data_IF_104915284439
#
_entry.id   IF_104915284439
#
_cell.length_a   1.000
_cell.length_b   1.000
_cell.length_c   1.000
_cell.angle_alpha   90.00
_cell.angle_beta   90.00
_cell.angle_gamma   90.00
#
_symmetry.space_group_name_H-M   'P 1'
#
loop_
_entity.id
_entity.type
_entity.pdbx_description
1 polymer ?
#
# COMPACT_ATOMS: atom_id res chain seq x y z
N UNK A 1 -2.99 6.10 35.68
CA UNK A 1 -3.41 7.18 35.32
C UNK A 1 -4.49 6.93 34.17
N UNK A 2 -5.76 8.15 34.51
CA UNK A 2 -7.07 7.08 33.04
C UNK A 2 -6.43 7.53 31.90
N UNK A 3 -6.56 6.73 30.89
CA UNK A 3 -6.07 7.05 29.83
C UNK A 3 -7.79 7.55 29.07
N UNK A 4 -7.77 8.78 28.87
CA UNK A 4 -8.53 9.78 28.89
C UNK A 4 -8.77 9.20 27.02
N UNK A 5 -9.83 8.79 26.45
CA UNK A 5 -9.97 8.03 24.75
C UNK A 5 -10.31 9.39 24.57
N UNK A 6 -8.73 9.56 23.43
CA UNK A 6 -9.05 10.59 22.58
C UNK A 6 -9.87 10.70 21.37
N UNK A 7 -10.36 11.96 21.34
CA UNK A 7 -11.75 12.21 20.43
C UNK A 7 -11.03 11.73 18.81
N UNK A 8 -11.64 11.63 18.45
CA UNK A 8 -11.56 11.71 16.92
C UNK A 8 -10.86 12.82 16.19
N UNK A 9 -11.07 13.71 15.77
CA UNK A 9 -10.48 15.53 16.25
C UNK A 9 -9.35 15.06 17.20
N UNK A 10 -9.37 14.73 17.85
CA UNK A 10 -7.76 14.54 19.01
C UNK A 10 -6.67 14.07 18.41
N UNK A 11 -7.23 12.66 17.62
CA UNK A 11 -6.80 11.85 16.90
C UNK A 11 -5.62 12.48 15.84
N UNK A 12 -6.56 12.82 14.98
CA UNK A 12 -6.36 13.73 13.73
C UNK A 12 -5.45 15.13 13.80
N UNK A 13 -5.42 15.54 14.57
CA UNK A 13 -4.42 17.05 15.48
C UNK A 13 -3.01 16.07 15.47
N UNK A 14 -2.92 15.04 15.70
CA UNK A 14 -2.12 14.31 16.21
C UNK A 14 -0.91 13.48 15.31
N UNK A 15 -1.90 12.94 14.21
CA UNK A 15 -1.70 12.31 13.24
C UNK A 15 -1.29 13.15 12.91
N UNK A 16 -1.52 14.38 12.22
CA UNK A 16 -1.06 15.95 11.43
C UNK A 16 0.55 16.21 11.90
N UNK A 17 0.75 16.18 13.42
CA UNK A 17 1.83 16.84 13.81
C UNK A 17 2.89 15.14 13.30
N UNK A 18 2.39 14.42 13.59
CA UNK A 18 3.41 12.84 13.01
C UNK A 18 3.67 13.39 11.56
N UNK A 19 2.46 13.66 10.70
CA UNK A 19 2.84 13.94 9.58
C UNK A 19 4.07 14.99 9.05
N UNK A 20 3.87 16.02 9.40
CA UNK A 20 4.79 17.16 9.79
C UNK A 20 6.28 16.74 9.87
N UNK A 21 6.48 15.73 11.46
CA UNK A 21 7.68 15.16 11.77
C UNK A 21 8.38 14.79 10.29
N UNK A 22 7.72 13.59 10.34
CA UNK A 22 7.75 12.91 8.79
C UNK A 22 8.76 13.36 7.57
N UNK A 23 7.67 14.85 7.11
CA UNK A 23 8.79 15.67 6.36
C UNK A 23 10.10 16.13 6.43
N UNK A 24 10.46 16.76 7.42
CA UNK A 24 11.42 16.75 8.05
C UNK A 24 12.89 15.77 7.62
N UNK A 25 12.51 14.88 7.19
CA UNK A 25 13.20 13.35 7.05
C UNK A 25 13.37 13.57 5.15
N UNK A 26 12.41 14.43 4.80
CA UNK A 26 12.48 14.99 3.57
C UNK A 26 12.77 16.20 2.97
N UNK A 27 13.11 16.86 4.09
CA UNK A 27 13.62 18.26 3.70
C UNK A 27 12.54 19.14 3.12
N UNK A 28 11.11 18.95 3.98
CA UNK A 28 9.90 19.32 3.09
C UNK A 28 9.01 20.17 4.21
N UNK A 29 9.47 20.55 5.12
CA UNK A 29 9.23 20.96 6.58
C UNK A 29 7.79 21.91 6.37
N UNK A 30 8.60 23.06 5.45
CA UNK A 30 7.71 24.58 4.96
C UNK A 30 6.84 23.98 4.19
N UNK A 31 6.34 22.82 3.92
CA UNK A 31 5.61 22.79 2.68
C UNK A 31 4.08 22.50 2.92
N UNK A 32 3.29 22.73 2.34
CA UNK A 32 1.95 22.85 2.16
C UNK A 32 1.24 21.39 2.33
N UNK A 33 0.51 21.29 3.44
CA UNK A 33 0.25 19.58 3.73
C UNK A 33 -1.27 19.59 4.16
N UNK A 34 -2.29 18.81 3.15
CA UNK A 34 -3.51 18.66 2.94
C UNK A 34 -3.76 16.97 3.07
N UNK A 35 -4.81 17.15 4.64
CA UNK A 35 -5.39 15.90 4.81
C UNK A 35 -6.33 15.29 4.07
N UNK A 36 -5.79 14.17 3.21
CA UNK A 36 -6.77 13.41 2.19
C UNK A 36 -7.70 12.55 3.18
N UNK A 37 -7.33 11.67 3.86
CA UNK A 37 -8.04 10.39 4.45
C UNK A 37 -7.55 9.80 5.18
N UNK A 38 -8.02 8.86 6.38
CA UNK A 38 -7.41 8.18 7.47
C UNK A 38 -8.56 6.72 6.89
N UNK A 39 -8.20 5.57 6.25
CA UNK A 39 -8.57 4.38 6.41
C UNK A 39 -7.53 3.54 6.55
N UNK A 40 -7.06 3.18 8.01
CA UNK A 40 -5.80 2.56 8.51
C UNK A 40 -4.62 3.31 8.29
N UNK A 41 -4.48 3.64 7.25
CA UNK A 41 -3.65 4.52 7.12
C UNK A 41 -3.65 6.33 7.15
N UNK A 42 -2.81 7.07 7.15
CA UNK A 42 -3.21 8.51 7.23
C UNK A 42 -2.49 9.17 5.70
N UNK A 43 -3.47 9.34 5.19
CA UNK A 43 -3.04 9.81 4.03
C UNK A 43 -2.76 11.47 3.63
N UNK A 44 -1.55 12.03 3.47
CA UNK A 44 -1.72 13.52 2.94
C UNK A 44 -1.01 13.67 1.81
N UNK A 45 -1.55 15.24 1.10
CA UNK A 45 -1.23 15.37 0.14
C UNK A 45 0.02 16.82 0.42
N UNK A 46 1.11 16.33 -0.21
CA UNK A 46 1.96 17.47 -0.02
C UNK A 46 2.21 18.24 -1.39
N UNK A 47 2.36 19.75 -1.37
CA UNK A 47 2.42 19.91 -2.77
C UNK A 47 3.89 21.14 -2.73
N UNK A 48 4.89 20.75 -3.45
CA UNK A 48 5.57 21.35 -3.40
C UNK A 48 6.33 22.25 -4.68
N UNK A 49 6.78 23.27 -4.06
CA UNK A 49 6.43 24.56 -5.23
C UNK A 49 7.95 25.09 -5.56
N UNK A 50 7.78 25.12 -7.07
CA UNK A 50 9.63 25.92 -7.77
C UNK A 50 9.67 26.72 -6.98
N UNK A 51 10.38 26.98 -6.35
CA UNK A 51 11.97 27.75 -5.77
C UNK A 51 11.49 28.32 -4.03
N UNK A 52 10.68 26.73 -3.93
CA UNK A 52 10.91 26.82 -2.31
C UNK A 52 12.23 25.95 -1.95
N UNK A 53 12.53 26.56 -0.89
CA UNK A 53 14.41 25.78 -0.38
C UNK A 53 14.08 23.95 -0.28
N UNK A 54 13.45 23.94 -1.29
CA UNK A 54 13.24 22.23 -1.33
C UNK A 54 14.68 21.75 -1.89
N UNK A 55 14.76 20.35 -1.12
CA UNK A 55 15.76 19.77 -1.73
C UNK A 55 16.32 19.42 -3.24
N UNK A 56 17.19 19.54 -3.20
CA UNK A 56 17.45 19.34 -4.72
C UNK A 56 17.02 17.86 -5.12
N UNK A 57 16.60 16.76 -4.34
CA UNK A 57 16.55 15.29 -4.94
C UNK A 57 14.85 15.22 -5.21
N UNK A 58 14.09 16.34 -5.28
CA UNK A 58 12.59 16.56 -4.78
C UNK A 58 12.17 16.94 -5.92
N UNK A 59 12.25 17.46 -6.94
CA UNK A 59 11.46 18.08 -7.95
C UNK A 59 9.86 18.49 -7.60
N UNK A 60 9.64 20.22 -8.10
CA UNK A 60 8.57 20.66 -7.66
C UNK A 60 7.25 19.72 -8.17
N UNK A 61 6.12 19.92 -7.38
CA UNK A 61 4.76 18.93 -7.71
C UNK A 61 3.98 18.52 -6.39
N UNK A 62 3.32 17.60 -7.02
CA UNK A 62 2.34 16.82 -5.81
C UNK A 62 2.98 15.40 -5.26
N UNK A 63 2.74 14.83 -3.84
CA UNK A 63 3.05 14.00 -3.53
C UNK A 63 2.02 13.18 -2.44
N UNK A 64 2.35 12.29 -2.28
CA UNK A 64 1.50 11.45 -1.06
C UNK A 64 2.26 10.79 0.18
N UNK A 65 1.94 11.57 0.77
CA UNK A 65 2.57 11.06 2.15
C UNK A 65 1.34 10.01 3.08
N UNK A 66 2.15 8.87 3.13
CA UNK A 66 1.32 8.03 4.13
C UNK A 66 1.87 7.74 5.34
N UNK A 67 1.44 7.72 6.44
CA UNK A 67 1.32 7.22 7.75
C UNK A 67 0.88 6.18 7.75
N UNK A 68 1.69 5.07 8.00
CA UNK A 68 0.95 3.48 7.46
C UNK A 68 0.64 3.41 9.10
N UNK A 69 -0.75 2.16 8.90
CA UNK A 69 -1.21 1.65 9.61
C UNK A 69 0.02 1.18 10.79
N UNK A 70 -0.52 1.10 12.37
CA UNK A 70 0.78 0.73 13.12
C UNK A 70 0.33 -1.26 12.96
N UNK A 71 1.21 -1.70 13.16
CA UNK A 71 1.21 -3.38 13.10
C UNK A 71 0.69 -3.91 12.13
N UNK A 72 0.21 -3.01 10.84
CA UNK A 72 -0.19 -4.23 9.55
C UNK A 72 0.55 -4.80 8.86
N UNK A 73 1.57 -3.90 8.13
CA UNK A 73 2.67 -4.36 7.53
C UNK A 73 3.39 -3.86 8.03
N UNK A 74 5.17 -4.75 8.35
CA UNK A 74 6.18 -5.08 9.17
C UNK A 74 6.62 -4.12 8.04
N UNK A 75 8.14 -3.42 8.56
CA UNK A 75 8.63 -2.30 8.35
C UNK A 75 9.58 -2.92 6.74
N UNK A 76 10.11 -3.65 6.97
CA UNK A 76 10.66 -4.76 5.60
C UNK A 76 9.52 -4.78 4.57
N UNK A 77 8.39 -4.90 5.00
CA UNK A 77 7.21 -5.25 3.72
C UNK A 77 7.06 -3.86 3.15
N UNK A 78 6.70 -2.82 3.92
CA UNK A 78 7.00 -1.47 3.25
C UNK A 78 8.06 -1.04 2.19
N UNK A 79 9.33 -1.08 2.73
CA UNK A 79 10.50 -1.19 2.00
C UNK A 79 10.30 -1.86 0.77
N UNK A 80 9.85 -3.36 0.85
CA UNK A 80 10.04 -4.24 -0.66
C UNK A 80 9.03 -3.31 -1.16
N UNK A 81 7.77 -2.70 -0.73
CA UNK A 81 6.48 -1.90 -1.66
C UNK A 81 7.23 -0.94 -2.11
N UNK A 82 7.98 -0.36 -1.83
CA UNK A 82 8.58 0.95 -2.40
C UNK A 82 9.72 0.25 -3.38
N UNK A 83 10.37 -0.52 -3.39
CA UNK A 83 11.38 -1.17 -3.96
C UNK A 83 10.81 -1.84 -5.58
N UNK A 84 10.09 -2.30 -5.25
CA UNK A 84 8.48 -2.51 -6.58
C UNK A 84 7.90 -1.54 -7.00
N UNK A 85 7.56 -0.74 -6.45
CA UNK A 85 7.18 0.99 -6.99
C UNK A 85 8.65 1.64 -7.82
N UNK A 86 9.23 1.33 -7.15
CA UNK A 86 10.72 1.99 -8.02
C UNK A 86 11.07 1.28 -9.48
N UNK A 87 11.18 -0.25 -9.23
CA UNK A 87 11.36 -1.16 -10.68
C UNK A 87 9.89 -0.68 -11.33
N UNK A 88 8.79 -0.30 -10.88
CA UNK A 88 7.84 -0.69 -12.05
C UNK A 88 7.96 0.77 -12.86
N UNK A 89 8.05 1.68 -12.37
CA UNK A 89 8.45 3.23 -12.57
C UNK A 89 9.74 3.29 -13.17
N UNK A 90 10.56 2.77 -13.20
CA UNK A 90 12.01 2.34 -14.38
C UNK A 90 11.32 1.35 -15.31
N UNK A 91 10.51 0.70 -15.54
CA UNK A 91 10.04 0.03 -16.58
C UNK A 91 8.91 0.84 -17.21
N UNK A 92 8.82 2.17 -17.03
CA UNK A 92 7.77 3.19 -17.79
C UNK A 92 5.90 2.72 -17.14
N UNK A 93 5.84 1.89 -16.15
CA UNK A 93 4.56 1.78 -15.77
C UNK A 93 3.91 2.55 -15.21
N UNK A 94 2.53 3.42 -15.06
CA UNK A 94 2.65 4.42 -14.82
C UNK A 94 2.15 4.35 -12.69
N UNK A 95 3.10 4.02 -11.99
CA UNK A 95 2.28 3.93 -10.73
C UNK A 95 2.89 5.09 -9.75
N UNK A 96 2.74 5.23 -8.59
CA UNK A 96 3.47 6.29 -7.69
C UNK A 96 5.27 5.92 -7.71
N UNK A 97 5.70 7.08 -8.07
CA UNK A 97 6.99 7.32 -8.06
C UNK A 97 7.53 7.00 -6.77
N UNK A 98 8.33 5.79 -6.30
CA UNK A 98 8.95 6.38 -4.42
C UNK A 98 9.91 7.40 -4.60
N UNK A 99 10.02 7.91 -3.46
CA UNK A 99 10.97 9.15 -3.15
C UNK A 99 11.82 8.86 -1.24
N UNK A 100 12.95 8.72 -1.85
CA UNK A 100 13.94 8.28 -1.06
C UNK A 100 14.01 9.43 0.39
N UNK A 101 14.15 9.11 1.76
CA UNK A 101 14.55 10.17 2.88
C UNK A 101 15.84 11.09 2.02
N UNK A 102 16.47 11.98 2.95
CA UNK A 102 17.36 12.49 2.68
C UNK A 102 18.58 11.69 3.32
N UNK A 103 18.21 10.74 3.99
CA UNK A 103 19.35 9.50 4.15
C UNK A 103 19.64 8.28 3.10
N UNK A 104 18.70 8.20 1.99
CA UNK A 104 18.85 7.70 1.23
C UNK A 104 17.64 6.63 1.36
N UNK A 105 17.36 6.42 2.24
CA UNK A 105 16.14 5.46 2.71
C UNK A 105 14.56 5.16 1.91
N UNK A 106 14.41 3.81 2.10
CA UNK A 106 12.84 4.38 1.71
C UNK A 106 11.60 4.53 2.71
N UNK A 107 12.21 4.18 3.60
CA UNK A 107 11.14 4.07 4.95
C UNK A 107 11.70 4.97 5.55
N UNK A 108 10.40 5.67 6.59
CA UNK A 108 11.00 6.81 7.72
C UNK A 108 9.89 6.83 8.49
N UNK A 109 10.84 6.86 9.65
CA UNK A 109 9.71 6.24 11.13
C UNK A 109 9.92 7.96 12.16
N UNK A 110 8.87 8.33 11.67
CA UNK A 110 8.49 9.77 12.46
C UNK A 110 8.41 9.17 13.69
N UNK A 111 8.78 9.65 14.73
CA UNK A 111 8.65 9.95 16.06
C UNK A 111 8.07 11.59 16.77
N UNK A 112 7.09 10.94 17.11
CA UNK A 112 6.34 12.94 17.75
C UNK A 112 6.92 12.68 19.63
N UNK A 113 7.83 11.74 19.87
CA UNK A 113 8.24 11.34 21.31
C UNK A 113 7.09 11.66 22.25
N UNK A 114 7.40 12.58 23.29
CA UNK A 114 6.16 13.11 24.18
C UNK A 114 5.51 13.74 23.55
N UNK A 115 5.61 14.58 22.53
CA UNK A 115 4.57 15.80 22.12
C UNK A 115 3.43 15.16 21.26
N UNK A 116 4.07 13.73 20.79
CA UNK A 116 2.66 12.89 19.77
C UNK A 116 3.17 11.00 20.62
N UNK A 117 2.43 10.93 21.12
CA UNK A 117 2.75 9.50 22.10
C UNK A 117 2.42 8.38 20.89
N UNK A 118 3.26 8.57 20.00
CA UNK A 118 2.92 7.16 19.18
C UNK A 118 3.97 7.53 17.60
N UNK A 119 4.58 6.35 17.27
CA UNK A 119 5.52 6.37 16.35
C UNK A 119 4.61 5.71 15.06
N UNK A 120 4.97 6.13 13.87
CA UNK A 120 4.63 5.64 12.62
C UNK A 120 5.69 5.42 11.77
N UNK A 121 5.29 4.81 10.82
CA UNK A 121 6.35 4.34 9.73
C UNK A 121 5.94 5.10 8.81
N UNK A 122 6.27 6.06 7.87
CA UNK A 122 5.87 6.99 6.66
C UNK A 122 6.77 6.66 5.45
N UNK A 123 6.35 7.01 3.90
CA UNK A 123 6.78 7.07 2.79
C UNK A 123 6.26 7.97 2.18
N UNK A 124 6.43 8.22 1.08
CA UNK A 124 6.49 9.65 0.51
C UNK A 124 6.81 9.07 -1.01
N UNK A 125 5.62 8.77 -1.83
CA UNK A 125 5.63 8.95 -3.08
C UNK A 125 4.65 9.96 -4.25
N UNK A 126 5.07 10.13 -5.31
CA UNK A 126 4.84 11.19 -6.37
C UNK A 126 3.06 10.63 -6.45
N UNK A 127 2.32 11.72 -6.77
CA UNK A 127 1.25 11.60 -6.95
C UNK A 127 0.26 10.76 -8.01
N UNK A 128 -0.48 10.35 -7.70
CA UNK A 128 -1.44 9.79 -8.78
C UNK A 128 -2.35 10.88 -9.57
N UNK A 129 -1.69 11.30 -10.74
CA UNK A 129 -2.54 11.68 -11.94
C UNK A 129 -3.74 11.39 -12.08
N UNK A 130 -4.59 12.40 -12.80
CA UNK A 130 -5.88 11.87 -13.19
C UNK A 130 -7.05 11.95 -12.39
N UNK A 131 -8.28 11.66 -12.19
CA UNK A 131 -9.73 11.27 -11.52
C UNK A 131 -9.63 10.24 -11.49
N UNK A 132 -10.69 9.89 -10.08
CA UNK A 132 -11.25 8.67 -9.15
C UNK A 132 -12.89 8.55 -10.46
N UNK A 133 -12.94 7.46 -10.76
CA UNK A 133 -13.79 7.31 -11.46
C UNK A 133 -15.11 7.07 -10.55
N UNK A 134 -16.16 7.53 -10.59
CA UNK A 134 -17.38 7.27 -9.90
C UNK A 134 -18.16 6.31 -10.42
N UNK A 135 -18.00 5.76 -12.08
CA UNK A 135 -18.55 4.61 -12.57
C UNK A 135 -17.62 4.30 -13.71
N UNK A 136 -17.51 2.91 -13.62
CA UNK A 136 -17.05 2.31 -14.63
C UNK A 136 -17.72 1.93 -15.55
N UNK A 137 -16.67 1.86 -17.02
CA UNK A 137 -17.41 1.24 -18.24
C UNK A 137 -16.30 0.30 -18.73
N UNK A 138 -16.86 -0.47 -20.18
CA UNK A 138 -16.00 -1.53 -20.62
C UNK A 138 -14.82 -1.26 -20.82
N UNK A 139 -14.36 0.23 -21.14
CA UNK A 139 -13.51 0.74 -21.88
C UNK A 139 -12.46 0.82 -20.22
N UNK A 140 -12.79 0.80 -19.13
CA UNK A 140 -11.75 1.04 -18.18
C UNK A 140 -11.51 -0.25 -17.99
N UNK A 141 -12.16 -1.23 -17.86
CA UNK A 141 -11.93 -2.74 -17.53
C UNK A 141 -10.86 -3.12 -18.68
N UNK A 142 -10.78 -2.36 -19.98
CA UNK A 142 -9.73 -2.89 -20.62
C UNK A 142 -8.55 -2.63 -20.97
N UNK A 143 -8.68 -1.20 -19.73
CA UNK A 143 -7.43 -0.44 -19.16
C UNK A 143 -6.77 -0.84 -18.38
N UNK A 144 -7.92 -1.50 -17.25
CA UNK A 144 -7.57 -1.82 -15.80
C UNK A 144 -6.52 -3.41 -16.44
N UNK A 145 -7.19 -4.32 -17.48
CA UNK A 145 -7.18 -5.42 -18.07
C UNK A 145 -5.14 -5.84 -18.71
N UNK A 146 -4.95 -4.27 -18.92
CA UNK A 146 -3.39 -3.99 -19.77
C UNK A 146 -2.48 -3.43 -18.91
N UNK A 147 -2.90 -2.84 -17.73
CA UNK A 147 -2.07 -2.04 -16.87
C UNK A 147 -1.85 -3.70 -15.90
N UNK A 148 -2.90 -4.58 -15.44
CA UNK A 148 -2.58 -5.97 -14.79
C UNK A 148 -1.66 -7.29 -15.39
N UNK A 149 -1.58 -6.92 -16.86
CA UNK A 149 -0.75 -7.75 -17.41
C UNK A 149 0.34 -6.81 -17.44
N UNK A 150 0.63 -6.18 -17.40
CA UNK A 150 2.02 -5.47 -17.28
C UNK A 150 3.12 -5.45 -16.03
N UNK A 151 1.71 -5.27 -14.86
CA UNK A 151 2.27 -5.75 -13.90
C UNK A 151 2.65 -7.00 -13.75
N UNK A 152 2.17 -7.87 -13.99
CA UNK A 152 2.14 -9.67 -14.30
C UNK A 152 3.85 -10.00 -15.01
N UNK A 153 3.25 -9.18 -15.96
CA UNK A 153 4.96 -9.14 -16.99
C UNK A 153 6.28 -8.67 -16.30
N UNK A 154 6.11 -7.38 -15.74
CA UNK A 154 7.25 -7.05 -14.99
C UNK A 154 7.37 -7.63 -14.01
N UNK A 155 6.44 -8.14 -12.80
CA UNK A 155 6.83 -9.36 -11.95
C UNK A 155 7.72 -10.70 -12.29
N UNK A 156 7.44 -10.85 -13.28
CA UNK A 156 8.07 -12.86 -13.83
C UNK A 156 9.21 -12.31 -14.02
N UNK A 157 9.54 -11.15 -14.76
CA UNK A 157 11.16 -11.06 -15.13
C UNK A 157 12.08 -9.96 -14.46
N UNK A 158 11.27 -9.50 -13.31
CA UNK A 158 11.95 -8.63 -12.33
C UNK A 158 13.14 -9.25 -11.89
N UNK A 159 14.32 -9.00 -11.76
CA UNK A 159 15.82 -9.61 -10.78
C UNK A 159 15.27 -9.10 -9.48
N UNK A 160 14.89 -9.13 -8.44
CA UNK A 160 14.00 -8.97 -7.17
C UNK A 160 15.42 -8.18 -6.12
N UNK A 161 15.70 -7.40 -5.59
CA UNK A 161 16.94 -7.07 -4.49
C UNK A 161 16.99 -8.34 -3.16
N UNK A 162 18.42 -8.07 -2.70
CA UNK A 162 18.71 -9.07 -1.72
C UNK A 162 17.59 -8.73 -0.38
N UNK A 163 16.50 -9.39 0.14
CA UNK A 163 15.84 -8.95 1.25
C UNK A 163 14.87 -8.64 0.81
N UNK A 164 14.51 -8.59 -0.17
CA UNK A 164 12.70 -8.14 -1.05
C UNK A 164 12.02 -9.14 -0.02
N UNK A 165 11.09 -8.94 0.38
CA UNK A 165 10.14 -9.29 1.15
C UNK A 165 8.93 -9.10 1.01
N UNK A 166 7.57 -9.76 0.63
CA UNK A 166 6.42 -9.48 0.55
C UNK A 166 5.44 -10.30 0.86
N UNK A 167 4.12 -9.87 1.83
CA UNK A 167 2.99 -11.10 2.10
C UNK A 167 3.19 -12.37 0.86
N UNK A 168 2.72 -13.55 1.15
CA UNK A 168 1.90 -14.21 0.20
C UNK A 168 0.45 -14.71 0.58
N UNK A 169 -0.31 -14.48 -0.64
CA UNK A 169 -1.69 -14.65 -0.87
C UNK A 169 -2.01 -15.52 -1.14
N UNK A 170 -1.47 -16.64 -0.88
CA UNK A 170 -2.00 -18.23 -1.13
C UNK A 170 -2.44 -18.71 0.13
N UNK A 171 -3.05 -19.80 -0.37
CA UNK A 171 -4.15 -20.12 1.11
C UNK A 171 -3.89 -20.05 2.51
N UNK A 172 -2.47 -20.53 2.53
CA UNK A 172 -2.52 -20.05 3.82
C UNK A 172 -2.12 -18.55 4.19
N UNK A 173 -1.85 -17.88 3.65
CA UNK A 173 -2.01 -16.12 4.01
C UNK A 173 -3.19 -16.19 4.03
N UNK A 174 -4.38 -16.16 2.90
CA UNK A 174 -5.63 -15.48 3.19
C UNK A 174 -6.39 -16.14 4.06
N UNK A 175 -6.13 -17.86 4.42
CA UNK A 175 -7.17 -18.62 5.37
C UNK A 175 -6.88 -19.42 5.92
N UNK A 176 -5.20 -19.43 6.76
CA UNK A 176 -4.26 -19.55 7.01
C UNK A 176 -4.13 -18.91 8.25
N UNK A 177 -3.01 -18.79 8.74
CA UNK A 177 -2.26 -18.03 10.10
C UNK A 177 -0.82 -17.69 9.20
N UNK A 178 -0.68 -17.36 8.17
CA UNK A 178 0.20 -16.83 6.95
C UNK A 178 0.27 -15.66 6.91
N UNK A 179 -1.05 -14.89 7.51
CA UNK A 179 -0.37 -13.19 7.50
C UNK A 179 -1.28 -12.98 8.76
N UNK A 180 -0.60 -12.23 9.66
CA UNK A 180 -1.83 -11.86 10.74
C UNK A 180 -2.54 -10.77 11.09
N UNK A 181 -3.72 -10.86 10.87
CA UNK A 181 -5.25 -10.16 10.71
C UNK A 181 -5.59 -9.82 12.06
N UNK A 182 -4.79 -10.48 13.33
CA UNK A 182 -5.29 -9.85 14.85
C UNK A 182 -6.06 -11.26 15.21
N UNK A 183 -6.20 -12.24 14.61
CA UNK A 183 -7.00 -13.29 15.03
C UNK A 183 -6.42 -14.59 13.91
N UNK A 184 -6.65 -15.63 14.77
CA UNK A 184 -6.07 -16.74 13.95
C UNK A 184 -7.06 -17.30 13.28
N UNK A 185 -7.03 -18.11 12.17
CA UNK A 185 -7.51 -18.72 11.49
C UNK A 185 -7.92 -19.94 12.42
N UNK A 186 -8.63 -19.84 13.12
CA UNK A 186 -9.03 -20.87 13.62
C UNK A 186 -10.54 -20.11 14.74
N UNK A 187 -10.36 -19.29 15.15
CA UNK A 187 -11.51 -18.32 15.48
C UNK A 187 -11.87 -17.11 14.83
N UNK A 188 -11.33 -17.05 13.54
CA UNK A 188 -12.14 -16.70 12.26
C UNK A 188 -12.87 -17.65 11.49
N UNK A 189 -13.08 -19.09 11.55
CA UNK A 189 -13.94 -20.00 11.45
C UNK A 189 -14.84 -20.32 12.30
N UNK A 190 -14.37 -20.31 13.48
CA UNK A 190 -15.16 -20.21 14.81
C UNK A 190 -16.38 -19.48 14.89
N UNK A 191 -16.07 -17.71 14.35
CA UNK A 191 -16.79 -17.02 14.41
C UNK A 191 -18.01 -17.02 13.47
N UNK A 192 -17.89 -17.48 12.16
CA UNK A 192 -18.86 -18.01 11.04
C UNK A 192 -20.23 -18.56 11.48
N UNK A 193 -21.16 -18.18 11.79
CA UNK A 193 -22.64 -18.94 11.77
C UNK A 193 -22.57 -20.10 11.45
N UNK A 194 -23.09 -20.99 12.40
CA UNK A 194 -23.45 -22.53 12.26
C UNK A 194 -23.95 -23.10 11.64
N UNK A 195 -24.80 -22.65 10.66
CA UNK A 195 -25.66 -23.06 9.81
C UNK A 195 -24.35 -22.66 8.24
N UNK A 196 -23.42 -21.83 8.42
CA UNK A 196 -22.32 -21.63 7.37
C UNK A 196 -21.84 -22.31 7.18
N UNK A 197 -21.13 -22.54 8.40
CA UNK A 197 -19.52 -23.36 8.78
C UNK A 197 -19.33 -24.59 7.64
N UNK A 198 -20.39 -25.45 7.57
CA UNK A 198 -20.36 -26.81 6.67
C UNK A 198 -19.93 -26.12 5.14
N UNK A 199 -20.47 -25.41 4.63
CA UNK A 199 -20.53 -25.01 3.41
C UNK A 199 -18.85 -24.01 3.15
N UNK A 200 -18.94 -23.45 3.82
CA UNK A 200 -17.36 -22.98 4.10
C UNK A 200 -16.42 -23.56 4.00
N UNK A 201 -16.18 -24.38 4.96
CA UNK A 201 -15.62 -25.56 5.29
C UNK A 201 -15.21 -26.04 3.73
N UNK A 202 -16.25 -26.86 3.10
CA UNK A 202 -16.17 -27.59 1.78
C UNK A 202 -15.64 -26.43 0.73
N UNK A 203 -16.03 -24.80 0.28
CA UNK A 203 -15.14 -24.05 -0.06
C UNK A 203 -13.63 -23.71 0.53
N UNK A 204 -12.93 -23.87 1.43
CA UNK A 204 -12.22 -23.67 2.25
C UNK A 204 -11.48 -25.35 1.12
N UNK A 205 -11.82 -26.07 1.63
CA UNK A 205 -10.97 -27.57 0.87
C UNK A 205 -10.73 -27.16 -0.39
N UNK A 206 -12.11 -27.54 -1.34
CA UNK A 206 -11.46 -26.83 -2.60
C UNK A 206 -10.53 -25.97 -3.01
N UNK A 207 -10.85 -24.41 -2.65
CA UNK A 207 -9.64 -23.74 -2.70
C UNK A 207 -8.29 -24.03 -2.29
N UNK A 208 -7.79 -24.82 -1.15
CA UNK A 208 -6.81 -25.37 -0.59
C UNK A 208 -5.93 -26.50 -2.05
N UNK A 209 -7.00 -27.72 -2.49
CA UNK A 209 -6.67 -28.13 -3.47
C UNK A 209 -6.33 -27.49 -4.30
N UNK A 210 -7.12 -26.31 -5.34
CA UNK A 210 -6.53 -25.54 -6.09
C UNK A 210 -5.47 -25.22 -6.16
N UNK A 211 -5.30 -24.29 -4.59
CA UNK A 211 -4.05 -23.88 -4.76
C UNK A 211 -2.62 -24.76 -4.86
N UNK A 212 -2.87 -25.94 -4.43
CA UNK A 212 -1.47 -26.92 -4.23
C UNK A 212 -1.66 -27.59 -5.63
N UNK A 213 -3.06 -27.96 -6.62
CA UNK A 213 -2.72 -28.46 -7.98
C UNK A 213 -2.16 -27.73 -9.05
N UNK A 214 -2.07 -26.05 -8.66
CA UNK A 214 -2.17 -25.01 -9.56
C UNK A 214 -0.99 -24.61 -8.97
N UNK A 215 0.14 -24.73 -7.93
CA UNK A 215 1.39 -24.40 -8.10
C UNK A 215 1.85 -23.09 -7.86
N UNK A 216 3.22 -23.15 -7.48
CA UNK A 216 3.48 -21.38 -7.71
C UNK A 216 4.78 -21.29 -8.75
N UNK A 217 4.76 -21.81 -10.27
CA UNK A 217 4.98 -21.29 -11.08
C UNK A 217 5.23 -20.14 -11.61
N UNK A 218 6.08 -19.74 -12.15
CA UNK A 218 6.07 -18.00 -12.66
C UNK A 218 5.14 -17.58 -13.47
N UNK A 219 4.26 -18.69 -14.01
CA UNK A 219 3.58 -18.47 -15.21
C UNK A 219 1.83 -18.34 -14.18
N UNK A 220 1.68 -18.39 -13.01
CA UNK A 220 0.76 -18.35 -12.43
C UNK A 220 1.02 -17.59 -11.04
N UNK A 221 1.99 -17.09 -10.18
CA UNK A 221 1.86 -17.41 -9.31
C UNK A 221 3.48 -16.20 -9.35
N UNK A 222 3.38 -14.96 -8.09
CA UNK A 222 4.32 -13.86 -8.46
C UNK A 222 3.62 -12.55 -7.65
N UNK A 223 4.17 -11.71 -7.56
CA UNK A 223 3.98 -10.30 -7.53
C UNK A 223 2.69 -9.84 -7.98
N UNK A 224 1.88 -9.34 -7.62
CA UNK A 224 0.47 -8.98 -7.64
C UNK A 224 -0.05 -7.45 -7.08
N UNK A 225 -0.70 -6.61 -7.44
CA UNK A 225 -1.34 -5.78 -6.39
C UNK A 225 -2.11 -5.81 -5.27
N UNK A 226 -2.54 -6.79 -5.72
CA UNK A 226 -3.73 -7.50 -4.18
C UNK A 226 -4.71 -6.94 -4.20
N UNK A 227 -4.73 -5.56 -4.30
CA UNK A 227 -6.10 -4.78 -3.71
C UNK A 227 -6.51 -3.94 -5.02
N UNK A 228 -6.44 -4.36 -6.43
CA UNK A 228 -7.04 -3.22 -7.25
C UNK A 228 -8.51 -3.62 -8.13
N UNK A 229 -8.93 -2.29 -7.25
CA UNK A 229 -10.37 -1.62 -7.51
C UNK A 229 -9.78 -0.56 -8.15
N UNK A 230 -10.77 -0.71 -9.30
CA UNK A 230 -10.91 0.55 -10.62
C UNK A 230 -11.17 1.76 -10.02
N UNK A 231 -12.07 2.09 -9.01
CA UNK A 231 -12.97 3.03 -8.31
C UNK A 231 -11.83 3.90 -7.23
N UNK A 232 -11.37 2.76 -6.39
CA UNK A 232 -10.60 3.16 -5.22
C UNK A 232 -9.31 3.71 -5.05
N UNK A 233 -8.67 2.21 -6.16
CA UNK A 233 -7.33 2.24 -6.20
C UNK A 233 -6.54 2.44 -7.47
N UNK A 234 -7.11 3.30 -8.01
CA UNK A 234 -6.66 3.45 -9.56
C UNK A 234 -7.26 5.08 -10.08
N UNK A 235 -6.65 5.50 -10.66
CA UNK A 235 -6.95 7.01 -11.06
C UNK A 235 -6.97 6.62 -12.64
N UNK A 236 -7.56 7.58 -13.46
CA UNK A 236 -8.01 7.58 -14.96
C UNK A 236 -7.10 8.63 -15.41
N UNK A 237 -6.60 8.64 -16.48
CA UNK A 237 -5.96 9.71 -16.83
C UNK A 237 -5.11 9.72 -18.53
N UNK A 238 -5.42 10.49 -19.37
CA UNK A 238 -5.34 10.23 -20.68
C UNK A 238 -5.62 9.43 -21.28
N UNK A 239 -6.93 8.55 -20.85
CA UNK A 239 -7.11 6.82 -21.72
C UNK A 239 -7.19 5.81 -20.77
N UNK A 240 -5.71 6.13 -19.95
CA UNK A 240 -5.45 5.06 -19.36
C UNK A 240 -5.45 4.87 -17.73
N UNK A 241 -5.39 3.46 -16.89
CA UNK A 241 -5.59 3.46 -15.54
C UNK A 241 -4.74 3.49 -15.03
N UNK A 242 -4.05 3.82 -13.86
CA UNK A 242 -2.82 4.55 -13.24
C UNK A 242 -3.10 3.86 -11.86
N UNK A 243 -2.62 2.72 -11.36
CA UNK A 243 -3.18 2.42 -9.96
C UNK A 243 -2.27 3.17 -8.83
N UNK A 244 -2.55 3.05 -7.93
CA UNK A 244 -1.84 3.46 -6.72
C UNK A 244 -2.41 3.06 -5.34
N UNK A 245 -1.98 2.98 -4.21
CA UNK A 245 -1.88 1.97 -3.07
C UNK A 245 -1.92 0.62 -3.01
N UNK A 246 -0.28 0.63 -3.13
CA UNK A 246 0.07 -0.94 -3.13
C UNK A 246 0.52 -1.59 -1.91
N UNK A 247 -0.25 -0.81 -1.16
CA UNK A 247 0.06 -0.85 0.69
C UNK A 247 -0.14 -2.58 0.52
N UNK A 248 -1.03 -3.33 -0.01
CA UNK A 248 -1.23 -5.15 -0.17
C UNK A 248 -0.55 -5.88 -0.71
N UNK A 249 0.61 -4.92 -2.19
CA UNK A 249 1.07 -5.54 -2.73
C UNK A 249 1.63 -7.10 -2.51
N UNK A 250 1.55 -8.56 -2.80
CA UNK A 250 2.05 -9.39 -2.29
C UNK A 250 2.06 -11.02 -3.81
N UNK A 251 2.65 -11.81 -3.41
CA UNK A 251 2.92 -12.76 -4.16
C UNK A 251 1.83 -14.02 -4.06
N UNK A 252 0.51 -13.64 -5.10
CA UNK A 252 -0.54 -14.52 -5.32
C UNK A 252 -0.98 -14.76 -6.35
N UNK A 253 -1.65 -15.18 -7.03
CA UNK A 253 -2.01 -15.94 -8.05
C UNK A 253 -2.67 -15.23 -9.66
N UNK A 254 -2.59 -15.15 -10.41
CA UNK A 254 -3.06 -14.35 -12.27
C UNK A 254 -3.32 -15.23 -12.81
#
# INVERSE_FOLDING_TARGET
MSSRQITYRGFLIRLRNIAKIALESYGLESNNLKFITYTGNGLYRVTVRKGDSSPKHIEPGRYALRLHQPNYMKPKYITSEMEWLYALSQDGISVPKPIRNLDGNWLTVADGNYKVPAKRNSTLVGWSEGRLLQNAHPKHFRSLGRVIGQLHEQSMKWKRPKGFARPHWDWNGLFGDGFDYGFSATEAREAIPTEHQKSFKQVLERVAEFSESHGKGKKVYGLIHADFDVMDNATYYGGEIHPFDFDDCGYGYW
#
